data_IF_360725212330
#
_entry.id   IF_360725212330
#
_cell.length_a   1.000
_cell.length_b   1.000
_cell.length_c   1.000
_cell.angle_alpha   90.00
_cell.angle_beta   90.00
_cell.angle_gamma   90.00
#
_symmetry.space_group_name_H-M   'P 1'
#
loop_
_entity.id
_entity.type
_entity.pdbx_description
1 polymer ?
#
# COMPACT_ATOMS: atom_id res chain seq x y z
N UNK A 1 -2.29 -14.35 10.70
CA UNK A 1 -2.01 -12.73 10.64
C UNK A 1 -1.84 -12.68 12.04
N UNK A 2 -0.64 -11.80 12.26
CA UNK A 2 -0.55 -11.03 13.83
C UNK A 2 -1.55 -10.17 14.23
N UNK A 3 -2.24 -10.11 14.70
CA UNK A 3 -3.03 -8.82 15.32
C UNK A 3 -2.26 -8.29 16.10
N UNK A 4 -2.28 -7.13 15.39
CA UNK A 4 -1.46 -6.02 16.28
C UNK A 4 -2.64 -5.07 16.69
N UNK A 5 -1.64 -4.42 17.93
CA UNK A 5 -2.61 -3.21 18.59
C UNK A 5 -2.84 -1.74 17.53
N UNK A 6 -4.06 -1.42 17.96
CA UNK A 6 -4.08 -0.36 16.87
C UNK A 6 -3.09 0.99 17.52
N UNK A 7 -2.86 2.03 16.45
CA UNK A 7 -1.93 3.03 17.26
C UNK A 7 -2.40 3.86 18.04
N UNK A 8 -3.70 4.13 18.48
CA UNK A 8 -4.40 4.63 19.46
C UNK A 8 -4.64 4.14 20.67
N UNK A 9 -4.30 2.58 20.41
CA UNK A 9 -3.92 2.37 21.62
C UNK A 9 -2.77 2.21 22.74
N UNK A 10 -1.69 1.90 22.12
CA UNK A 10 -0.37 2.89 22.80
C UNK A 10 -0.30 4.41 22.62
N UNK A 11 -1.04 5.01 21.79
CA UNK A 11 -1.15 6.86 21.98
C UNK A 11 -2.69 7.46 21.22
N UNK A 12 -3.21 7.54 22.32
CA UNK A 12 -4.71 8.15 22.13
C UNK A 12 -4.42 9.41 20.67
N UNK A 13 -3.89 10.00 21.03
CA UNK A 13 -3.67 11.04 19.74
C UNK A 13 -3.56 10.33 18.24
N UNK A 14 -3.22 9.35 18.32
CA UNK A 14 -2.89 8.63 16.91
C UNK A 14 -4.18 8.00 16.60
N UNK A 15 -5.38 8.76 16.77
CA UNK A 15 -6.79 8.41 16.41
C UNK A 15 -7.10 8.05 15.11
N UNK A 16 -7.88 7.07 14.36
CA UNK A 16 -8.11 6.54 13.26
C UNK A 16 -8.57 7.90 12.71
N UNK A 17 -9.28 8.80 12.56
CA UNK A 17 -9.81 9.82 12.23
C UNK A 17 -8.63 10.79 11.58
N UNK A 18 -7.46 10.77 12.54
CA UNK A 18 -6.18 11.47 12.46
C UNK A 18 -5.67 11.44 10.80
N UNK A 19 -5.27 9.76 11.34
CA UNK A 19 -4.99 8.97 10.34
C UNK A 19 -5.28 8.83 8.90
N UNK A 20 -6.72 8.49 8.89
CA UNK A 20 -7.55 8.77 7.85
C UNK A 20 -7.53 9.90 7.09
N UNK A 21 -7.69 10.92 7.44
CA UNK A 21 -7.56 12.36 6.77
C UNK A 21 -5.53 11.88 5.83
N UNK A 22 -4.87 11.92 6.30
CA UNK A 22 -3.52 11.74 6.01
C UNK A 22 -3.34 10.75 4.55
N UNK A 23 -3.84 9.10 5.23
CA UNK A 23 -3.92 8.47 4.70
C UNK A 23 -4.84 8.60 3.15
N UNK A 24 -5.74 9.54 3.11
CA UNK A 24 -7.01 9.23 1.81
C UNK A 24 -6.38 10.57 1.08
N UNK A 25 -5.37 11.55 1.67
CA UNK A 25 -4.30 12.62 0.86
C UNK A 25 -3.18 11.79 0.23
N UNK A 26 -2.86 10.66 0.93
CA UNK A 26 -1.35 10.04 0.01
C UNK A 26 -2.14 9.05 -1.15
N UNK A 27 -3.40 8.67 -0.94
CA UNK A 27 -3.82 7.68 -1.94
C UNK A 27 -4.40 8.45 -2.85
N UNK A 28 -5.49 9.26 -2.69
CA UNK A 28 -5.80 10.53 -3.92
C UNK A 28 -4.47 10.92 -4.52
N UNK A 29 -3.03 11.53 -4.20
CA UNK A 29 -1.70 11.93 -4.77
C UNK A 29 -1.81 10.41 -5.63
N UNK A 30 -1.47 9.68 -5.06
CA UNK A 30 -0.98 8.39 -5.98
C UNK A 30 -1.62 7.79 -7.26
N UNK A 31 -3.50 7.86 -6.82
CA UNK A 31 -4.20 7.93 -7.91
C UNK A 31 -4.28 9.04 -8.96
N UNK A 32 -4.22 10.01 -8.79
CA UNK A 32 -4.24 10.91 -9.99
C UNK A 32 -2.99 11.80 -10.46
N UNK A 33 -1.75 11.05 -10.08
CA UNK A 33 0.03 10.89 -10.57
C UNK A 33 -0.41 9.61 -11.24
N UNK A 34 -0.96 8.67 -11.09
CA UNK A 34 -1.11 7.52 -11.61
C UNK A 34 -1.57 7.85 -13.16
N UNK A 35 -2.99 8.07 -13.38
CA UNK A 35 -3.78 8.77 -14.10
C UNK A 35 -3.35 9.49 -15.22
N UNK A 36 -2.38 10.42 -14.22
CA UNK A 36 -1.52 11.91 -15.49
C UNK A 36 -0.18 11.13 -15.78
N UNK A 37 -0.32 10.12 -15.42
CA UNK A 37 1.53 9.82 -16.00
C UNK A 37 1.28 8.11 -16.65
N UNK A 38 0.77 8.69 -17.85
CA UNK A 38 0.01 6.96 -18.61
C UNK A 38 0.40 7.42 -19.43
N UNK A 39 1.44 8.00 -20.41
CA UNK A 39 1.90 7.94 -21.42
C UNK A 39 2.90 7.07 -21.95
N UNK A 40 3.17 6.45 -23.11
CA UNK A 40 4.36 5.58 -23.37
C UNK A 40 5.54 6.27 -22.91
N UNK A 41 6.07 7.28 -22.36
CA UNK A 41 7.18 8.31 -21.84
C UNK A 41 7.55 7.71 -19.97
N UNK A 42 6.19 7.47 -19.61
CA UNK A 42 5.78 6.79 -18.12
C UNK A 42 6.12 5.92 -17.57
N UNK A 43 7.35 5.40 -17.45
CA UNK A 43 7.69 3.99 -16.74
C UNK A 43 7.60 4.19 -15.23
N UNK A 44 8.17 3.05 -14.94
CA UNK A 44 8.04 3.18 -13.03
C UNK A 44 9.01 3.95 -11.94
N UNK A 45 10.34 4.03 -12.72
CA UNK A 45 10.59 5.31 -12.34
C UNK A 45 10.32 6.21 -12.16
N UNK A 46 9.78 7.23 -13.24
CA UNK A 46 9.33 8.44 -13.61
C UNK A 46 7.86 8.89 -12.56
N UNK A 47 7.39 7.38 -12.57
CA UNK A 47 5.56 7.59 -11.74
C UNK A 47 6.50 7.18 -10.56
N UNK A 48 6.73 5.93 -10.17
CA UNK A 48 7.32 6.50 -8.71
C UNK A 48 7.78 7.73 -7.77
N UNK A 49 8.91 8.51 -8.79
CA UNK A 49 9.81 9.95 -8.55
C UNK A 49 8.95 10.87 -8.28
N UNK A 50 7.52 10.72 -9.05
CA UNK A 50 6.37 11.75 -9.34
C UNK A 50 5.58 11.61 -8.00
N UNK A 51 5.11 10.86 -7.54
CA UNK A 51 4.39 10.36 -7.03
C UNK A 51 4.96 10.56 -5.90
N UNK A 52 6.39 10.39 -5.30
CA UNK A 52 6.58 10.75 -3.88
C UNK A 52 6.97 12.45 -4.14
N UNK A 53 7.68 12.96 -4.81
CA UNK A 53 7.88 13.88 -4.84
C UNK A 53 6.12 15.05 -4.52
N UNK A 54 4.67 14.25 -5.53
CA UNK A 54 3.74 15.51 -5.08
C UNK A 54 3.21 14.83 -3.65
N UNK A 55 3.39 13.22 -2.98
CA UNK A 55 2.77 13.10 -2.09
C UNK A 55 3.30 13.52 -0.71
N UNK A 56 5.04 14.35 -0.91
CA UNK A 56 5.86 14.85 0.30
C UNK A 56 5.28 16.33 0.06
N UNK A 57 5.28 17.09 -1.35
CA UNK A 57 4.44 18.11 -1.28
C UNK A 57 3.07 18.45 -0.88
N UNK A 58 2.37 17.47 -0.50
CA UNK A 58 0.87 17.46 -0.32
C UNK A 58 0.90 17.44 1.21
N UNK A 59 1.82 16.65 1.78
CA UNK A 59 1.93 16.61 3.60
C UNK A 59 2.53 18.34 3.78
N UNK A 60 3.37 18.67 3.11
CA UNK A 60 4.09 19.95 3.53
C UNK A 60 2.64 21.16 3.55
N UNK A 61 1.65 20.78 2.53
CA UNK A 61 0.76 21.97 2.09
C UNK A 61 -0.68 21.50 3.37
N UNK A 62 -0.70 20.21 3.45
CA UNK A 62 -1.89 19.86 4.66
C UNK A 62 -1.16 20.10 5.96
N UNK A 63 0.12 20.60 6.48
CA UNK A 63 0.34 20.85 7.36
C UNK A 63 0.79 22.25 7.71
N UNK A 64 0.94 22.94 6.62
CA UNK A 64 0.79 24.93 6.43
C UNK A 64 -0.25 25.36 6.76
N UNK A 65 -1.53 25.05 6.06
CA UNK A 65 -2.87 25.25 5.19
C UNK A 65 -3.73 26.08 7.00
N UNK A 66 -2.80 25.43 8.16
CA UNK A 66 -3.49 25.48 9.44
C UNK A 66 -4.61 25.22 9.35
N UNK A 67 -5.41 24.40 9.08
CA UNK A 67 -6.74 23.64 8.74
C UNK A 67 -7.05 21.85 9.73
N UNK A 68 -5.86 22.13 10.78
CA UNK A 68 -5.71 20.95 11.78
C UNK A 68 -4.58 21.10 12.60
N UNK A 69 -5.45 22.06 13.57
CA UNK A 69 -4.58 22.50 15.22
C UNK A 69 -3.18 21.16 15.77
N UNK A 70 -3.56 19.99 15.09
CA UNK A 70 -2.91 18.72 15.62
C UNK A 70 -1.61 18.45 14.51
N UNK A 71 -1.68 18.98 13.65
CA UNK A 71 -0.58 18.73 12.48
C UNK A 71 0.39 19.60 12.40
N UNK A 72 1.48 19.47 12.65
CA UNK A 72 2.58 20.04 12.15
C UNK A 72 3.94 20.05 11.89
N UNK A 73 4.24 20.82 10.64
CA UNK A 73 6.08 20.51 9.86
C UNK A 73 6.98 20.64 10.91
N UNK A 74 7.50 19.73 11.01
CA UNK A 74 9.23 19.94 11.90
C UNK A 74 9.88 20.11 10.66
N UNK A 75 10.40 19.18 9.20
CA UNK A 75 11.12 18.75 8.72
C UNK A 75 10.45 19.08 6.89
N UNK A 76 10.45 20.16 6.48
CA UNK A 76 9.93 19.97 4.82
C UNK A 76 10.84 19.22 3.33
N UNK A 77 12.17 18.72 3.84
CA UNK A 77 12.96 18.02 3.25
C UNK A 77 12.53 16.72 2.20
N UNK A 78 13.44 16.03 2.13
CA UNK A 78 13.40 14.59 1.49
C UNK A 78 13.19 13.75 1.82
N UNK A 79 13.18 13.85 3.52
CA UNK A 79 12.57 13.21 4.52
C UNK A 79 11.95 13.73 5.38
N UNK A 80 10.74 13.95 4.27
CA UNK A 80 9.67 14.53 5.41
C UNK A 80 9.11 14.15 6.54
N UNK A 81 9.28 15.40 7.98
CA UNK A 81 8.89 15.02 9.30
C UNK A 81 7.68 15.61 9.59
N UNK A 82 6.89 15.28 10.12
CA UNK A 82 5.50 16.28 10.59
C UNK A 82 5.06 15.21 11.78
N UNK A 83 4.45 16.08 12.46
CA UNK A 83 3.90 15.65 13.82
C UNK A 83 2.60 15.47 13.85
N UNK A 84 2.11 14.19 14.77
CA UNK A 84 0.58 14.83 14.97
C UNK A 84 0.40 14.67 16.31
N UNK A 85 -0.03 15.90 17.03
CA UNK A 85 -0.10 15.96 18.47
C UNK A 85 1.52 16.35 19.10
N UNK A 86 2.33 16.28 18.54
CA UNK A 86 4.07 16.19 18.95
C UNK A 86 4.62 15.13 18.65
N UNK A 87 3.93 13.93 18.03
CA UNK A 87 3.93 12.84 17.93
C UNK A 87 4.99 12.92 16.66
N UNK A 88 6.50 12.61 16.22
CA UNK A 88 7.02 12.90 15.58
C UNK A 88 6.86 11.44 14.16
N UNK A 89 6.08 11.11 12.85
CA UNK A 89 5.86 10.52 11.66
C UNK A 89 6.45 11.48 10.90
N UNK A 90 7.12 10.04 9.87
CA UNK A 90 7.37 9.85 8.67
C UNK A 90 6.52 9.32 7.31
N UNK A 91 6.39 9.14 6.21
CA UNK A 91 5.81 8.60 5.44
C UNK A 91 7.00 7.93 4.42
N UNK A 92 6.91 6.46 3.68
CA UNK A 92 7.63 6.03 2.68
C UNK A 92 6.84 4.95 2.01
N UNK A 93 7.23 4.88 0.59
CA UNK A 93 6.42 3.90 -0.02
C UNK A 93 7.49 2.51 -0.81
N UNK A 94 6.84 1.80 -0.03
CA UNK A 94 7.51 0.50 0.58
C UNK A 94 6.84 -0.64 0.77
N UNK A 95 7.74 -1.92 1.15
CA UNK A 95 6.69 -3.05 1.30
C UNK A 95 6.72 -2.80 2.99
N UNK A 96 5.52 -2.74 3.73
CA UNK A 96 5.26 -2.91 5.15
C UNK A 96 5.44 -3.89 6.07
N UNK A 97 5.42 -4.88 5.67
CA UNK A 97 5.97 -6.34 6.37
C UNK A 97 7.90 -6.40 6.21
N UNK A 98 8.37 -5.96 4.89
CA UNK A 98 9.64 -6.23 4.96
C UNK A 98 10.08 -5.01 4.62
N UNK A 99 10.32 -3.44 5.16
CA UNK A 99 11.17 -1.99 5.13
C UNK A 99 12.32 -2.38 4.49
N UNK A 100 12.42 -1.82 2.99
CA UNK A 100 14.20 -2.14 2.61
C UNK A 100 14.68 -0.57 2.42
N UNK A 101 13.89 0.59 2.29
CA UNK A 101 14.26 1.98 1.94
C UNK A 101 15.20 2.39 3.36
N UNK A 102 16.03 3.11 2.94
CA UNK A 102 17.32 3.74 3.71
C UNK A 102 16.76 4.71 4.84
N UNK A 103 17.23 4.62 5.88
CA UNK A 103 16.55 5.67 7.24
C UNK A 103 14.82 5.29 7.16
N UNK A 104 14.25 4.00 7.31
CA UNK A 104 13.26 3.52 7.40
C UNK A 104 12.83 4.05 9.05
N UNK A 105 14.15 3.01 9.42
CA UNK A 105 14.30 2.88 11.19
C UNK A 105 15.00 4.24 11.55
N UNK A 106 15.46 5.02 11.00
CA UNK A 106 16.09 6.58 11.35
C UNK A 106 15.47 6.84 12.23
N UNK A 107 16.05 7.21 13.54
CA UNK A 107 15.40 8.20 15.01
C UNK A 107 16.02 9.54 14.55
N UNK A 108 15.35 10.56 15.50
CA UNK A 108 15.79 11.65 15.70
C UNK A 108 16.55 11.32 16.75
N UNK A 109 18.13 11.78 17.22
CA UNK A 109 18.83 11.67 18.38
C UNK A 109 18.37 12.08 19.05
N UNK A 110 17.18 13.29 19.52
CA UNK A 110 16.60 13.59 20.70
C UNK A 110 16.00 13.26 21.85
N UNK A 111 15.30 12.11 21.29
CA UNK A 111 14.30 11.63 22.26
C UNK A 111 14.73 10.43 23.40
N UNK A 112 15.39 9.98 23.24
CA UNK A 112 15.98 8.99 24.30
C UNK A 112 16.85 9.24 25.44
N UNK A 113 15.93 9.64 26.31
CA UNK A 113 16.29 10.44 27.88
C UNK A 113 16.20 8.97 29.05
N UNK A 114 15.36 8.21 28.32
CA UNK A 114 14.93 6.98 28.98
C UNK A 114 15.19 5.63 28.15
N UNK A 115 15.17 4.54 29.45
CA UNK A 115 15.22 3.11 29.13
C UNK A 115 14.19 3.01 28.11
N UNK A 116 14.21 2.36 26.63
CA UNK A 116 13.48 1.82 25.94
C UNK A 116 12.27 1.01 26.48
N UNK A 117 11.16 1.29 26.42
CA UNK A 117 10.16 0.41 26.72
C UNK A 117 10.20 -1.05 25.44
N UNK A 118 10.03 -1.96 25.55
CA UNK A 118 10.05 -2.70 24.20
C UNK A 118 8.56 -3.07 23.52
N UNK A 119 7.56 -2.50 24.35
CA UNK A 119 6.23 -2.38 24.25
C UNK A 119 5.55 -2.10 23.65
N UNK A 120 6.56 -0.85 23.74
CA UNK A 120 5.78 1.23 23.31
C UNK A 120 6.22 1.29 21.88
N UNK A 121 5.41 1.71 21.13
CA UNK A 121 6.29 2.32 19.87
C UNK A 121 7.02 3.93 20.02
N UNK A 122 8.25 3.56 19.55
CA UNK A 122 9.21 4.82 18.78
C UNK A 122 9.40 5.40 18.31
N UNK A 123 8.78 4.79 17.07
CA UNK A 123 9.05 4.89 15.57
C UNK A 123 7.99 4.62 14.59
N UNK A 124 7.06 5.46 14.05
CA UNK A 124 5.90 6.19 14.05
C UNK A 124 6.10 6.17 12.04
N UNK A 125 5.33 5.52 11.16
CA UNK A 125 5.91 5.28 9.77
C UNK A 125 4.20 5.38 9.06
N UNK A 126 3.55 5.99 8.31
CA UNK A 126 2.92 5.61 7.19
C UNK A 126 3.59 5.08 5.82
N UNK A 127 3.22 4.17 5.43
CA UNK A 127 3.76 3.26 4.56
C UNK A 127 2.73 3.27 3.06
N UNK A 128 2.78 3.74 2.46
CA UNK A 128 1.65 3.68 1.07
C UNK A 128 2.65 2.03 -0.03
N UNK A 129 1.72 1.34 0.58
CA UNK A 129 1.96 -0.33 -0.14
C UNK A 129 1.13 0.38 -1.82
N UNK A 130 1.90 -0.51 -2.45
CA UNK A 130 1.64 -0.14 -4.10
C UNK A 130 0.63 -1.23 -3.95
N UNK A 131 -0.52 -1.48 -4.96
CA UNK A 131 -1.32 -2.75 -5.32
C UNK A 131 -0.21 -4.11 -6.02
N UNK A 132 -0.38 -5.56 -5.69
CA UNK A 132 1.14 -5.99 -6.23
C UNK A 132 -0.01 -6.95 -7.67
N UNK A 133 -1.27 -6.32 -7.57
CA UNK A 133 -1.64 -7.04 -9.18
C UNK A 133 -2.35 -5.93 -9.97
N UNK A 134 -2.63 -5.84 -10.98
CA UNK A 134 -3.16 -4.89 -11.81
C UNK A 134 -5.14 -4.96 -11.16
N UNK A 135 -6.05 -4.21 -10.88
CA UNK A 135 -7.58 -3.61 -10.33
C UNK A 135 -7.13 -3.88 -8.89
N UNK A 136 -6.04 -3.95 -8.22
CA UNK A 136 -6.51 -4.07 -6.60
C UNK A 136 -6.10 -2.28 -6.07
N UNK A 137 -6.48 -1.88 -5.44
CA UNK A 137 -5.75 -0.78 -4.81
C UNK A 137 -5.23 -0.48 -3.92
N UNK A 138 -4.56 0.23 -3.91
CA UNK A 138 -3.19 0.69 -3.09
C UNK A 138 -3.93 0.99 -1.84
N UNK A 139 -2.90 0.80 -0.99
CA UNK A 139 -2.59 0.28 0.76
C UNK A 139 -1.77 1.53 1.10
N UNK A 140 -2.69 1.78 2.69
CA UNK A 140 -1.74 2.86 3.47
C UNK A 140 -1.67 2.36 4.89
N UNK A 141 -0.57 1.84 5.63
CA UNK A 141 -0.57 1.20 6.60
C UNK A 141 0.07 2.17 7.61
N UNK A 142 -0.25 2.81 9.01
CA UNK A 142 0.46 3.00 9.38
C UNK A 142 0.98 2.05 10.81
N UNK A 143 2.28 2.28 10.55
CA UNK A 143 3.16 1.17 11.89
C UNK A 143 3.86 1.75 12.88
N UNK A 144 3.67 1.20 14.15
CA UNK A 144 4.53 1.82 14.96
C UNK A 144 5.64 0.40 15.60
N UNK A 145 6.83 0.93 15.46
CA UNK A 145 8.08 0.26 15.75
C UNK A 145 8.37 0.59 17.01
N UNK A 146 8.81 -0.19 17.94
CA UNK A 146 9.54 -0.44 19.56
C UNK A 146 10.99 -0.02 19.01
N UNK A 147 11.69 0.15 20.17
CA UNK A 147 13.36 0.44 19.88
C UNK A 147 14.09 -0.92 19.21
N UNK A 148 13.39 -2.16 19.01
CA UNK A 148 14.24 -2.95 18.60
C UNK A 148 14.12 -3.29 17.00
N UNK A 149 13.21 -1.95 16.35
CA UNK A 149 12.36 -1.94 15.27
C UNK A 149 11.06 -3.24 15.19
N UNK A 150 10.51 -3.65 16.04
CA UNK A 150 10.05 -4.65 16.05
C UNK A 150 8.40 -4.05 15.94
N UNK A 151 7.53 -4.22 15.19
CA UNK A 151 6.16 -3.97 15.30
C UNK A 151 4.99 -4.52 16.04
N UNK A 152 4.88 -3.36 16.71
CA UNK A 152 3.73 -3.16 18.41
C UNK A 152 2.29 -3.13 17.48
N UNK A 153 2.38 -1.84 16.50
CA UNK A 153 0.94 -1.36 16.28
C UNK A 153 1.21 -1.40 14.39
N UNK A 154 -0.24 -1.52 14.16
CA UNK A 154 -0.58 -1.22 12.95
C UNK A 154 -2.21 -1.33 12.74
N UNK A 155 -2.13 0.01 11.96
CA UNK A 155 -3.82 0.43 11.43
C UNK A 155 -3.54 0.51 9.62
N UNK A 156 -4.59 -0.13 8.92
CA UNK A 156 -4.40 -0.07 7.75
C UNK A 156 -5.54 0.76 7.04
N UNK A 157 -5.47 1.50 6.01
CA UNK A 157 -6.16 2.38 5.53
C UNK A 157 -5.97 1.58 3.78
N UNK A 158 -7.22 1.61 3.18
CA UNK A 158 -7.89 1.24 1.89
C UNK A 158 -7.84 -0.07 1.70
N UNK A 159 -7.90 -1.17 2.56
CA UNK A 159 -8.41 -2.42 2.29
C UNK A 159 -9.90 -3.07 1.71
N UNK A 160 -10.77 -2.08 1.82
CA UNK A 160 -11.97 -2.42 0.68
C UNK A 160 -11.84 -2.00 -0.58
N UNK A 161 -10.55 -1.12 -0.86
CA UNK A 161 -10.54 -0.28 -2.19
C UNK A 161 -10.12 -1.26 -3.59
N UNK A 162 -10.91 -2.64 -3.16
CA UNK A 162 -10.56 -3.71 -4.42
C UNK A 162 -11.60 -3.08 -5.56
N UNK A 163 -11.46 -2.65 -6.55
CA UNK A 163 -11.95 -2.69 -8.06
C UNK A 163 -12.89 -3.59 -8.57
N UNK A 164 -14.29 -3.56 -7.98
CA UNK A 164 -15.15 -4.46 -8.02
C UNK A 164 -15.74 -3.79 -9.61
N UNK A 165 -15.13 -5.16 -10.65
CA UNK A 165 -15.30 -5.00 -12.36
C UNK A 165 -16.56 -5.28 -12.29
N UNK A 166 -17.56 -3.64 -12.13
CA UNK A 166 -18.97 -3.94 -12.62
C UNK A 166 -19.03 -3.83 -14.43
N UNK A 167 -19.19 -4.88 -15.02
CA UNK A 167 -19.49 -5.33 -16.15
C UNK A 167 -20.25 -3.77 -16.47
N UNK A 168 -19.88 -2.95 -17.88
CA UNK A 168 -20.34 -1.97 -18.00
C UNK A 168 -21.21 -2.68 -19.71
N UNK A 169 -21.11 -3.48 -20.20
CA UNK A 169 -22.32 -3.98 -21.00
C UNK A 169 -22.86 -5.41 -20.39
N UNK A 170 -24.30 -4.93 -20.38
CA UNK A 170 -25.17 -5.69 -20.15
C UNK A 170 -26.28 -6.84 -21.15
N UNK A 171 -24.99 -6.03 -22.43
CA UNK A 171 -24.87 -6.85 -23.41
C UNK A 171 -24.62 -8.62 -23.51
N UNK A 172 -25.70 -9.75 -22.89
CA UNK A 172 -24.62 -11.02 -23.04
C UNK A 172 -24.58 -11.07 -24.39
N UNK A 173 -23.54 -11.62 -24.82
CA UNK A 173 -22.48 -11.89 -26.13
C UNK A 173 -23.71 -12.71 -26.88
N UNK A 174 -24.55 -12.96 -27.93
CA UNK A 174 -25.25 -13.61 -28.78
C UNK A 174 -24.97 -14.80 -28.42
N UNK A 175 -25.00 -16.04 -28.10
CA UNK A 175 -24.78 -17.26 -28.27
C UNK A 175 -24.47 -17.99 -29.37
N UNK A 176 -23.13 -18.25 -30.33
CA UNK A 176 -23.21 -18.69 -31.54
C UNK A 176 -23.19 -20.08 -31.50
N UNK A 177 -23.97 -20.62 -32.73
CA UNK A 177 -24.16 -22.16 -32.07
C UNK A 177 -22.88 -22.93 -32.63
N UNK A 178 -21.79 -23.80 -31.40
CA UNK A 178 -21.05 -24.45 -32.38
C UNK A 178 -21.43 -25.77 -32.54
N UNK A 179 -21.26 -25.47 -34.17
CA UNK A 179 -21.15 -27.07 -34.86
C UNK A 179 -19.68 -27.77 -34.28
N UNK A 180 -20.37 -28.78 -33.73
CA UNK A 180 -19.24 -30.18 -33.60
C UNK A 180 -18.62 -30.74 -34.13
N UNK A 181 -17.94 -30.95 -34.73
CA UNK A 181 -17.11 -32.21 -36.39
C UNK A 181 -17.28 -32.98 -35.57
N UNK A 182 -17.95 -33.93 -36.10
CA UNK A 182 -18.32 -35.42 -35.63
C UNK A 182 -16.99 -35.67 -35.51
N UNK A 183 -16.75 -36.43 -34.25
CA UNK A 183 -15.80 -36.89 -33.32
C UNK A 183 -15.69 -38.44 -33.78
N UNK A 184 -14.72 -38.82 -35.06
CA UNK A 184 -13.93 -40.00 -36.17
C UNK A 184 -14.15 -40.81 -34.63
N UNK A 185 -14.32 -41.99 -33.55
CA UNK A 185 -13.60 -42.74 -33.02
C UNK A 185 -12.89 -43.75 -34.11
N UNK A 186 -10.70 -43.35 -33.71
CA UNK A 186 -10.52 -44.84 -34.17
C UNK A 186 -11.03 -46.13 -33.56
N UNK A 187 -10.96 -46.91 -34.26
CA UNK A 187 -11.54 -47.99 -34.12
C UNK A 187 -10.14 -49.02 -33.73
N UNK A 188 -10.25 -50.16 -32.58
CA UNK A 188 -9.12 -50.55 -31.86
C UNK A 188 -8.94 -51.52 -33.20
N UNK A 189 -7.26 -51.56 -33.32
CA UNK A 189 -6.85 -52.21 -34.58
C UNK A 189 -6.98 -53.97 -33.47
N UNK A 190 -7.43 -54.53 -34.95
CA UNK A 190 -7.84 -55.87 -34.96
C UNK A 190 -6.75 -56.94 -34.66
N UNK A 191 -6.08 -57.67 -33.52
CA UNK A 191 -5.49 -58.40 -33.20
C UNK A 191 -4.15 -59.19 -34.36
N UNK A 192 -3.66 -58.56 -34.28
CA UNK A 192 -2.25 -60.02 -34.85
C UNK A 192 -1.77 -61.01 -33.96
N UNK A 193 -2.52 -61.82 -34.40
CA UNK A 193 -1.83 -63.22 -33.60
C UNK A 193 -0.65 -63.62 -33.99
N UNK A 194 0.21 -63.68 -32.53
CA UNK A 194 1.29 -64.34 -33.37
C UNK A 194 1.50 -66.12 -33.41
N UNK A 195 2.87 -66.34 -33.66
CA UNK A 195 3.55 -67.17 -34.68
C UNK A 195 2.90 -68.98 -34.55
N UNK A 196 3.72 -69.27 -35.64
CA UNK A 196 4.07 -70.19 -36.04
C UNK A 196 5.09 -71.00 -37.24
N UNK A 197 5.75 -70.87 -38.06
CA UNK A 197 6.96 -71.45 -37.52
C UNK A 197 7.78 -70.83 -38.18
#
# INVERSE_FOLDING_TARGET
>A
MTNHRLPWECYPQLSEERLTIIAEELLKVLDNTHEQLSSSLDDNYTRGTCTFGRQRNRLIHLCSDDAYDWLHLTNPGMDVTFTIDGIPVRFFSDDPANPKKPGFFRRNEVDQLWEPEVTISTVHRFVVEKPEFEGEGARVHFIGFNALDEMVSKWTYGESRVTVLHSTDDALPTSVPIELDPISALMPDKDKKSHNE
#
